data_IF_475160955618
#
_entry.id   IF_475160955618
#
_cell.length_a   1.000
_cell.length_b   1.000
_cell.length_c   1.000
_cell.angle_alpha   90.00
_cell.angle_beta   90.00
_cell.angle_gamma   90.00
#
_symmetry.space_group_name_H-M   'P 1'
#
loop_
_entity.id
_entity.type
_entity.pdbx_description
1 polymer ?
#
# COMPACT_ATOMS: atom_id res chain seq x y z
N UNK A 1 -2.75 22.88 12.61
CA UNK A 1 -2.58 22.75 11.46
C UNK A 1 -2.65 21.53 10.66
N UNK A 2 -3.34 21.65 8.66
CA UNK A 2 -4.16 20.67 8.54
C UNK A 2 -2.88 19.44 8.01
N UNK A 3 -3.96 18.26 8.18
CA UNK A 3 -2.93 16.67 7.97
C UNK A 3 -2.44 16.83 6.66
N UNK A 4 -1.41 16.69 5.97
CA UNK A 4 -0.50 16.62 4.66
C UNK A 4 -1.37 15.56 4.49
N UNK A 5 -1.93 15.53 3.02
CA UNK A 5 -2.79 14.53 2.08
C UNK A 5 -1.13 13.90 1.09
N UNK A 6 -0.92 12.85 0.74
CA UNK A 6 -0.69 12.04 -0.30
C UNK A 6 -1.06 11.07 -0.95
N UNK A 7 -0.89 10.42 -2.23
CA UNK A 7 -1.64 9.57 -2.62
C UNK A 7 -0.54 8.40 -3.13
N UNK A 8 -0.86 7.44 -3.11
CA UNK A 8 -0.25 6.38 -2.78
C UNK A 8 -0.77 4.89 -3.03
N UNK A 9 -0.52 3.99 -2.93
CA UNK A 9 -0.93 2.40 -3.34
C UNK A 9 -0.55 1.60 -1.83
N UNK A 10 -2.05 0.62 -1.77
CA UNK A 10 -1.75 -0.22 -0.46
C UNK A 10 -2.22 -1.71 -1.23
N UNK A 11 -1.55 -2.90 -0.53
CA UNK A 11 -2.00 -4.21 -0.97
C UNK A 11 -3.00 -4.17 0.38
N UNK A 12 -4.22 -4.86 0.08
CA UNK A 12 -5.52 -5.04 0.88
C UNK A 12 -5.97 -6.63 0.88
N UNK A 13 -6.24 -7.03 1.96
CA UNK A 13 -6.77 -8.55 1.64
C UNK A 13 -8.13 -8.46 1.22
N UNK A 14 -8.68 -9.79 1.19
CA UNK A 14 -9.72 -9.75 0.10
C UNK A 14 -11.12 -9.37 0.99
N UNK A 15 -10.71 -8.89 2.28
CA UNK A 15 -11.52 -8.16 3.41
C UNK A 15 -11.89 -6.77 3.50
N UNK A 16 -10.33 -5.86 2.64
CA UNK A 16 -10.10 -4.53 2.39
C UNK A 16 -9.31 -3.95 3.54
N UNK A 17 -8.77 -4.72 4.10
CA UNK A 17 -7.72 -4.55 5.70
C UNK A 17 -6.49 -4.75 4.24
N UNK A 18 -5.24 -3.33 5.45
CA UNK A 18 -4.49 -3.06 4.94
C UNK A 18 -3.05 -4.16 5.19
N UNK A 19 -2.76 -4.71 4.54
CA UNK A 19 -1.89 -5.72 4.60
C UNK A 19 -0.25 -4.51 4.41
N UNK A 20 -0.35 -4.05 3.07
CA UNK A 20 0.99 -2.97 2.92
C UNK A 20 0.57 -1.72 2.11
N UNK A 21 1.68 -0.95 2.60
CA UNK A 21 1.21 0.25 1.76
C UNK A 21 2.36 1.34 1.54
N UNK A 22 2.19 1.93 0.37
CA UNK A 22 3.70 2.98 -0.20
C UNK A 22 3.03 4.23 -0.94
N UNK A 23 3.87 4.95 -0.72
CA UNK A 23 3.49 6.30 -1.16
C UNK A 23 4.42 6.75 -3.13
N UNK A 24 4.68 5.61 -3.71
CA UNK A 24 4.64 5.70 -5.13
C UNK A 24 3.94 6.40 -5.96
N UNK A 25 4.29 6.81 -7.12
CA UNK A 25 3.37 7.37 -7.95
C UNK A 25 2.81 6.80 -8.89
N UNK A 26 2.94 5.45 -9.04
CA UNK A 26 2.80 4.87 -10.68
C UNK A 26 2.64 3.25 -9.43
N UNK A 27 1.15 2.85 -10.37
CA UNK A 27 0.86 1.30 -9.47
C UNK A 27 1.70 0.17 -10.13
N UNK A 28 2.07 0.41 -11.34
CA UNK A 28 3.31 -0.37 -11.50
C UNK A 28 4.75 -0.51 -10.30
N UNK A 29 5.30 0.66 -10.05
CA UNK A 29 6.35 0.70 -8.97
C UNK A 29 5.80 0.31 -7.59
N UNK A 30 4.38 0.44 -7.19
CA UNK A 30 4.16 -0.42 -6.34
C UNK A 30 3.82 -1.30 -6.45
N UNK A 31 3.46 -2.09 -7.65
CA UNK A 31 3.39 -3.41 -7.84
C UNK A 31 4.44 -4.64 -7.62
N UNK A 32 5.67 -3.68 -8.21
CA UNK A 32 6.79 -4.17 -8.49
C UNK A 32 7.72 -4.45 -6.88
N UNK A 33 7.18 -3.29 -6.20
CA UNK A 33 7.78 -2.64 -4.59
C UNK A 33 7.31 -3.66 -3.54
N UNK A 34 6.29 -4.04 -4.32
CA UNK A 34 5.00 -5.28 -3.60
C UNK A 34 5.70 -6.21 -3.02
N UNK A 35 5.89 -6.94 -4.20
CA UNK A 35 6.57 -8.08 -5.05
C UNK A 35 7.91 -8.69 -3.94
N UNK A 36 8.46 -7.54 -4.83
CA UNK A 36 10.08 -7.81 -4.33
C UNK A 36 10.26 -7.75 -2.66
N UNK A 37 9.35 -6.94 -1.69
CA UNK A 37 9.12 -7.19 -0.81
C UNK A 37 8.33 -8.23 0.44
N UNK A 38 7.07 -8.80 -0.23
CA UNK A 38 6.26 -9.53 -0.12
C UNK A 38 6.38 -10.67 -1.03
N UNK A 39 8.01 -11.71 -1.14
CA UNK A 39 7.79 -12.99 -2.36
C UNK A 39 6.70 -13.60 -1.62
N UNK A 40 5.63 -14.33 -2.47
CA UNK A 40 4.51 -15.06 -2.24
C UNK A 40 5.48 -16.87 -2.97
N UNK A 41 5.61 -17.28 -1.49
CA UNK A 41 6.44 -18.76 -1.92
C UNK A 41 5.52 -19.22 -3.09
N UNK A 42 4.20 -19.87 -2.94
CA UNK A 42 3.11 -20.32 -3.47
C UNK A 42 2.96 -19.76 -4.96
N UNK A 43 2.96 -18.66 -5.54
CA UNK A 43 3.01 -17.78 -6.60
C UNK A 43 1.66 -17.68 -6.86
N UNK A 44 0.10 -18.27 -6.21
CA UNK A 44 -0.82 -18.07 -6.35
C UNK A 44 -1.56 -16.70 -6.34
N UNK A 45 -1.16 -15.75 -5.16
CA UNK A 45 -1.47 -14.53 -4.74
C UNK A 45 -2.31 -15.13 -3.43
N UNK A 46 -2.32 -14.33 -2.49
CA UNK A 46 -3.08 -13.89 -1.27
C UNK A 46 -3.92 -13.21 -1.69
N UNK A 47 -4.95 -13.22 -2.91
CA UNK A 47 -5.91 -12.29 -3.33
C UNK A 47 -5.98 -11.12 -3.19
N UNK A 48 -4.60 -10.73 -2.79
CA UNK A 48 -3.92 -9.16 -2.46
C UNK A 48 -4.06 -8.11 -4.08
N UNK A 49 -4.73 -7.16 -3.74
CA UNK A 49 -4.91 -6.14 -4.66
C UNK A 49 -4.45 -4.60 -4.46
N UNK A 50 -3.12 -4.35 -5.28
CA UNK A 50 -2.73 -3.32 -5.06
C UNK A 50 -3.40 -1.72 -5.49
N UNK A 51 -4.44 -1.20 -4.87
CA UNK A 51 -5.02 -0.27 -4.90
C UNK A 51 -4.93 0.97 -4.62
N UNK A 52 -5.09 2.00 -5.51
CA UNK A 52 -4.92 3.83 -4.86
C UNK A 52 -5.83 3.72 -3.70
N UNK A 53 -4.46 4.46 -2.74
CA UNK A 53 -5.38 5.33 -1.55
C UNK A 53 -4.92 6.86 -1.08
N UNK A 54 -5.78 7.49 -0.48
CA UNK A 54 -5.44 8.49 0.00
C UNK A 54 -4.48 8.23 1.65
N UNK A 55 -3.38 8.78 1.60
CA UNK A 55 -2.56 8.37 3.00
C UNK A 55 -2.68 9.75 4.03
N UNK A 56 -2.85 9.97 4.85
CA UNK A 56 -2.69 11.46 5.85
C UNK A 56 -1.82 11.11 7.22
N UNK A 57 -1.33 11.94 6.76
CA UNK A 57 0.31 11.89 7.98
C UNK A 57 -0.22 13.07 9.03
N UNK A 58 -0.06 12.82 10.14
CA UNK A 58 -0.45 13.03 11.47
C UNK A 58 1.13 13.96 11.97
N UNK A 59 1.28 14.72 12.62
CA UNK A 59 1.77 15.11 13.59
C UNK A 59 2.11 14.22 14.49
N UNK A 60 3.57 13.44 14.61
CA UNK A 60 3.90 12.85 16.15
C UNK A 60 3.18 13.59 17.36
N UNK A 61 2.40 13.32 18.53
CA UNK A 61 2.16 13.54 19.49
C UNK A 61 3.39 13.52 20.36
N UNK A 62 4.09 14.58 21.18
CA UNK A 62 4.86 14.78 21.71
C UNK A 62 4.41 14.42 23.07
#
# INVERSE_FOLDING_TARGET
MKPSRYRGFAALDRRGHLLWGTIKRSEIEAQETHDRFNPDPTGEGMGEAVVPIEIRLRKPEK
#
